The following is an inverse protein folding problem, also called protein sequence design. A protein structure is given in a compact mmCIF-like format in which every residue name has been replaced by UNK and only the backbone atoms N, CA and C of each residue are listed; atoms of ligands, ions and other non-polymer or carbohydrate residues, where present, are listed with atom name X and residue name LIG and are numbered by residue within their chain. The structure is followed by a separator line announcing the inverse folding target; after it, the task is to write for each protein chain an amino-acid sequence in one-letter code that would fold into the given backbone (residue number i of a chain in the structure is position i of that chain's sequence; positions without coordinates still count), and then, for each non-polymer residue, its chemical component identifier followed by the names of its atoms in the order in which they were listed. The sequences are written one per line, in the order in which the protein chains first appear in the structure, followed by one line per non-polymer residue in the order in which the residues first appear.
data_IF_645639693029
#
_entry.id   IF_645639693029
#
_cell.length_a   1.000
_cell.length_b   1.000
_cell.length_c   1.000
_cell.angle_alpha   90.00
_cell.angle_beta   90.00
_cell.angle_gamma   90.00
#
_symmetry.space_group_name_H-M   'P 1'
#
loop_
_entity.id
_entity.type
_entity.pdbx_description
1 polymer ?
#
# COMPACT_ATOMS: atom_id res chain seq x y z
N UNK A 1 5.86 9.67 25.36
CA UNK A 1 6.21 10.18 24.17
C UNK A 1 5.96 9.27 22.90
N UNK A 2 5.14 9.70 21.69
CA UNK A 2 5.61 8.74 20.05
C UNK A 2 6.89 9.09 19.99
N UNK A 3 7.33 8.26 19.72
CA UNK A 3 8.63 8.43 18.89
C UNK A 3 8.82 8.43 17.49
N UNK A 4 7.47 8.05 16.68
CA UNK A 4 7.16 8.61 15.21
C UNK A 4 6.82 9.62 15.10
N UNK A 5 5.61 10.16 15.95
CA UNK A 5 4.97 11.29 16.00
C UNK A 5 6.08 12.75 16.27
N UNK A 6 7.01 12.60 17.21
CA UNK A 6 8.14 13.59 17.29
C UNK A 6 9.26 13.88 16.31
N UNK A 7 9.18 12.97 14.99
CA UNK A 7 10.45 12.55 13.93
C UNK A 7 9.82 13.97 13.02
N UNK A 8 10.28 14.98 12.55
CA UNK A 8 9.91 15.60 11.29
C UNK A 8 10.10 14.93 10.22
N UNK A 9 9.10 15.35 9.29
CA UNK A 9 9.47 15.15 8.03
C UNK A 9 10.29 15.84 7.06
N UNK A 10 11.67 15.71 6.42
CA UNK A 10 11.62 16.51 5.36
C UNK A 10 10.66 15.91 4.09
N UNK A 11 10.72 17.27 3.42
CA UNK A 11 10.20 17.30 2.02
C UNK A 11 11.09 17.26 0.61
N UNK A 12 10.68 16.37 0.14
CA UNK A 12 12.16 15.92 -1.05
C UNK A 12 11.76 17.11 -1.89
N UNK A 13 13.17 17.55 -2.82
CA UNK A 13 12.79 18.26 -3.80
C UNK A 13 11.68 17.63 -4.55
N UNK A 14 10.59 18.49 -5.16
CA UNK A 14 9.73 18.35 -6.57
C UNK A 14 8.42 18.36 -6.03
N UNK A 15 8.22 17.85 -4.15
CA UNK A 15 7.16 17.60 -3.78
C UNK A 15 6.60 18.75 -3.17
N UNK A 16 5.26 19.27 -3.15
CA UNK A 16 4.59 20.59 -3.20
C UNK A 16 3.88 20.13 -2.08
N UNK A 17 3.52 21.10 -1.03
CA UNK A 17 2.15 20.62 0.17
C UNK A 17 1.66 21.96 0.21
N UNK A 18 0.15 21.91 0.15
CA UNK A 18 -0.82 22.47 0.08
C UNK A 18 -1.87 22.33 1.31
N UNK A 19 -1.85 22.96 2.46
CA UNK A 19 -2.86 23.01 3.80
C UNK A 19 -3.90 23.71 3.55
N UNK A 20 -5.70 23.30 3.51
CA UNK A 20 -6.46 24.12 3.58
C UNK A 20 -7.08 23.59 5.01
N UNK A 21 -7.29 24.12 5.71
CA UNK A 21 -7.66 23.33 7.13
C UNK A 21 -7.23 22.74 7.72
N UNK A 22 -7.54 21.58 7.65
CA UNK A 22 -7.34 19.61 7.92
C UNK A 22 -7.26 19.11 6.55
N UNK A 23 -7.53 19.37 5.74
CA UNK A 23 -7.21 19.00 4.08
C UNK A 23 -5.51 19.29 3.60
N UNK A 24 -4.97 18.06 3.59
CA UNK A 24 -3.39 18.92 2.86
C UNK A 24 -3.50 17.62 1.22
N UNK A 25 -3.24 18.65 0.71
CA UNK A 25 -3.14 18.27 -0.92
C UNK A 25 -1.54 18.29 -0.78
N UNK A 26 -0.81 17.06 -1.62
CA UNK A 26 0.83 16.60 -1.51
C UNK A 26 0.73 16.20 -3.23
N UNK A 27 1.69 17.10 -3.51
CA UNK A 27 1.81 16.84 -5.45
C UNK A 27 3.17 16.86 -5.45
N UNK A 28 3.45 16.03 -6.20
CA UNK A 28 5.12 15.22 -6.76
C UNK A 28 4.78 14.95 -8.05
N UNK A 29 6.06 14.12 -8.31
CA UNK A 29 6.12 13.96 -9.42
C UNK A 29 5.27 12.38 -10.12
N UNK A 30 5.26 11.60 -9.58
CA UNK A 30 4.22 10.35 -9.78
C UNK A 30 2.80 11.22 -9.50
N UNK A 31 2.37 12.19 -9.29
CA UNK A 31 0.96 12.37 -8.96
C UNK A 31 0.54 13.45 -7.53
N UNK A 32 -0.85 13.39 -7.42
CA UNK A 32 -1.46 14.11 -6.15
C UNK A 32 -2.40 13.49 -5.44
N UNK A 33 -2.19 13.82 -3.99
CA UNK A 33 -3.05 12.97 -3.05
C UNK A 33 -3.79 14.25 -2.04
N UNK A 34 -4.83 13.63 -2.06
CA UNK A 34 -5.51 14.90 -1.26
C UNK A 34 -6.35 13.83 0.19
N UNK A 35 -5.74 14.27 1.44
CA UNK A 35 -6.16 13.74 2.60
C UNK A 35 -6.79 14.51 3.58
N UNK A 36 -7.69 14.45 4.33
CA UNK A 36 -8.45 15.30 5.25
C UNK A 36 -7.67 14.12 6.77
N UNK A 37 -7.12 15.21 7.86
CA UNK A 37 -6.04 14.84 8.51
C UNK A 37 -6.73 14.92 9.75
N UNK A 38 -6.65 14.65 10.99
CA UNK A 38 -7.09 14.56 12.29
C UNK A 38 -6.92 16.39 12.44
N UNK A 39 -7.75 16.95 13.03
CA UNK A 39 -7.74 18.33 13.67
C UNK A 39 -7.30 18.69 14.84
N UNK A 40 -6.45 17.36 15.63
CA UNK A 40 -6.44 17.47 17.39
C UNK A 40 -4.49 17.40 16.96
N UNK A 41 -4.48 17.39 15.96
CA UNK A 41 -2.83 17.28 15.96
C UNK A 41 -2.70 18.46 14.88
N UNK A 42 -2.06 19.34 15.74
CA UNK A 42 -1.38 20.52 14.92
C UNK A 42 -0.15 20.19 13.95
N UNK A 43 -0.11 20.65 12.62
CA UNK A 43 0.97 20.07 11.90
C UNK A 43 1.33 21.65 11.50
N UNK A 44 2.82 21.97 11.29
CA UNK A 44 3.99 23.07 11.30
C UNK A 44 4.71 22.91 10.66
N UNK A 45 4.53 23.66 9.22
CA UNK A 45 5.10 23.38 7.80
C UNK A 45 6.29 24.09 8.02
N UNK A 46 7.73 24.54 7.77
CA UNK A 46 8.79 25.51 7.91
C UNK A 46 9.59 24.94 6.87
N UNK A 47 9.70 25.86 5.66
CA UNK A 47 9.90 25.92 4.57
C UNK A 47 10.52 24.36 3.68
N UNK A 48 11.22 23.28 4.27
CA UNK A 48 11.35 21.67 3.67
C UNK A 48 11.14 20.65 5.11
N UNK A 49 10.76 21.26 6.11
CA UNK A 49 10.58 20.49 7.09
C UNK A 49 8.92 20.36 8.12
N UNK A 50 8.85 19.61 8.22
CA UNK A 50 6.92 19.43 8.90
C UNK A 50 7.36 18.64 10.14
N UNK A 51 6.93 19.30 11.32
CA UNK A 51 6.77 19.17 12.01
C UNK A 51 5.31 18.83 13.17
N UNK A 52 5.26 18.08 13.88
CA UNK A 52 3.52 17.65 14.51
C UNK A 52 3.77 18.03 15.89
N UNK A 53 2.36 18.81 16.58
CA UNK A 53 2.36 19.21 18.05
C UNK A 53 1.01 18.36 18.26
N UNK A 54 1.05 17.83 19.55
CA UNK A 54 -0.05 17.49 20.12
C UNK A 54 -0.37 18.18 21.89
N UNK A 55 -2.31 18.55 21.52
CA UNK A 55 -2.13 19.43 22.95
C UNK A 55 -2.10 18.77 24.25
N UNK A 56 -2.02 17.54 24.62
CA UNK A 56 -1.92 16.71 25.67
C UNK A 56 -1.24 15.37 25.64
N UNK A 57 -0.62 14.20 26.08
CA UNK A 57 -0.14 12.72 25.95
C UNK A 57 -1.01 11.89 26.82
N UNK A 58 -2.64 12.14 26.59
CA UNK A 58 -3.45 11.39 26.66
C UNK A 58 -3.23 10.29 25.03
N UNK A 59 -4.06 8.85 25.39
CA UNK A 59 -2.65 7.43 24.63
C UNK A 59 -3.90 7.67 23.69
N UNK A 60 -5.00 7.95 23.35
CA UNK A 60 -5.45 8.51 21.53
C UNK A 60 -5.02 9.50 20.99
N UNK A 61 -4.63 10.34 21.81
CA UNK A 61 -3.81 11.96 21.64
C UNK A 61 -2.64 11.34 20.50
N UNK A 62 -1.76 10.95 21.74
CA UNK A 62 -0.30 10.65 21.15
C UNK A 62 -0.58 9.50 19.98
N UNK A 63 -1.47 8.02 19.95
CA UNK A 63 -2.02 7.67 18.98
C UNK A 63 -2.38 8.24 17.69
N UNK A 64 -2.92 9.41 17.53
CA UNK A 64 -3.06 10.32 16.60
C UNK A 64 -2.13 10.81 16.06
N UNK A 65 -1.22 11.08 16.43
CA UNK A 65 0.34 12.30 16.35
C UNK A 65 1.38 11.21 15.51
N UNK A 66 1.26 10.08 15.93
CA UNK A 66 2.00 9.08 15.98
C UNK A 66 1.08 8.55 13.78
N UNK A 67 0.19 8.10 13.93
CA UNK A 67 -0.66 8.22 12.71
C UNK A 67 -1.07 9.24 12.07
N UNK A 68 -0.85 10.38 12.32
CA UNK A 68 -0.87 12.00 11.73
C UNK A 68 0.56 12.10 10.98
N UNK A 69 1.07 11.66 11.26
CA UNK A 69 2.85 11.72 11.31
C UNK A 69 2.84 10.34 9.61
N UNK A 70 2.84 8.99 10.54
CA UNK A 70 2.92 8.34 9.48
C UNK A 70 1.76 8.20 8.35
N UNK A 71 0.77 8.76 7.98
CA UNK A 71 0.15 8.95 7.21
C UNK A 71 0.39 10.21 5.79
N UNK A 72 0.64 11.21 6.73
CA UNK A 72 1.64 12.40 5.83
C UNK A 72 3.06 12.16 5.32
N UNK A 73 3.89 10.79 5.68
CA UNK A 73 4.72 10.63 5.11
C UNK A 73 4.72 9.73 4.58
N UNK A 74 3.64 8.70 4.16
CA UNK A 74 3.55 7.61 2.97
C UNK A 74 2.64 8.42 2.28
N UNK A 75 2.30 9.83 2.04
CA UNK A 75 1.50 10.88 1.10
C UNK A 75 2.67 11.17 -0.22
N UNK A 76 3.81 11.84 1.10
CA UNK A 76 5.23 11.98 0.83
C UNK A 76 5.80 11.10 0.15
N UNK A 77 5.86 10.30 0.21
CA UNK A 77 7.10 9.06 -0.11
C UNK A 77 5.72 8.57 -1.59
N UNK A 78 4.71 8.58 -1.26
CA UNK A 78 3.56 7.70 -2.71
C UNK A 78 3.89 8.86 -3.95
N UNK A 79 4.14 10.68 -3.75
CA UNK A 79 3.74 10.84 -4.07
C UNK A 79 5.48 11.15 -5.57
N UNK A 80 6.18 10.82 -4.56
CA UNK A 80 7.40 11.24 -4.77
C UNK A 80 8.26 9.62 -5.90
N UNK A 81 8.09 9.12 -4.82
CA UNK A 81 8.78 7.48 -5.37
C UNK A 81 7.68 6.46 -5.89
N UNK A 82 7.08 6.86 -5.19
CA UNK A 82 5.63 5.44 -4.89
C UNK A 82 5.61 4.30 -4.72
N UNK A 83 4.52 3.31 -4.36
CA UNK A 83 4.59 2.24 -3.65
C UNK A 83 4.01 0.86 -4.93
N UNK A 84 5.48 -0.43 -4.32
CA UNK A 84 4.96 -1.24 -5.12
C UNK A 84 4.50 -2.55 -4.23
N UNK A 85 3.80 -3.32 -4.35
CA UNK A 85 3.75 -4.80 -3.80
C UNK A 85 3.65 -5.65 -4.81
N UNK A 86 4.81 -6.87 -4.64
CA UNK A 86 4.65 -7.96 -5.73
C UNK A 86 4.50 -9.31 -4.95
N UNK A 87 3.54 -9.60 -6.17
CA UNK A 87 2.66 -11.42 -5.80
C UNK A 87 2.97 -12.27 -6.58
N UNK A 88 3.21 -13.05 -5.82
CA UNK A 88 3.82 -14.41 -7.06
C UNK A 88 2.40 -15.47 -6.84
N UNK A 89 2.51 -15.93 -7.97
CA UNK A 89 1.80 -17.60 -8.47
C UNK A 89 2.33 -18.84 -7.72
N UNK A 90 1.56 -19.71 -7.30
CA UNK A 90 2.28 -20.92 -7.02
C UNK A 90 1.17 -21.75 -7.43
N UNK A 91 1.49 -22.88 -8.38
CA UNK A 91 0.87 -23.83 -8.64
C UNK A 91 1.20 -24.24 -10.04
N UNK A 92 0.84 -25.79 -10.47
CA UNK A 92 1.30 -25.69 -11.70
C UNK A 92 -0.20 -25.57 -12.54
N UNK A 93 0.12 -24.74 -13.69
CA UNK A 93 -0.70 -23.70 -14.57
C UNK A 93 -1.58 -23.28 -13.83
N UNK A 94 -0.74 -22.44 -12.81
CA UNK A 94 -1.57 -20.81 -12.39
C UNK A 94 -0.59 -20.40 -12.98
N UNK A 95 -1.25 -19.16 -13.70
CA UNK A 95 -0.79 -17.74 -14.18
C UNK A 95 -1.54 -16.94 -14.09
N UNK A 96 -1.01 -15.33 -14.74
CA UNK A 96 -1.52 -14.23 -15.21
C UNK A 96 -1.47 -13.89 -16.43
N UNK A 97 -1.81 -12.91 -16.82
CA UNK A 97 -1.88 -12.04 -17.91
C UNK A 97 -2.46 -10.94 -17.86
N UNK A 98 -1.88 -9.72 -18.56
CA UNK A 98 -2.53 -8.16 -18.87
C UNK A 98 -3.56 -8.12 -19.20
N UNK A 99 -4.48 -8.19 -18.80
CA UNK A 99 -5.71 -7.77 -20.34
C UNK A 99 -6.34 -5.99 -19.76
N UNK A 100 -5.56 -5.57 -20.87
CA UNK A 100 -5.44 -3.65 -21.03
C UNK A 100 -4.79 -3.44 -19.65
N UNK A 101 -5.93 -2.76 -18.46
CA UNK A 101 -5.31 -1.91 -17.63
C UNK A 101 -5.21 -2.88 -16.33
N UNK A 102 -6.36 -3.89 -16.79
CA UNK A 102 -6.82 -4.78 -15.74
C UNK A 102 -5.79 -6.62 -15.78
N UNK A 103 -6.14 -7.70 -15.04
CA UNK A 103 -5.51 -8.50 -14.94
C UNK A 103 -6.39 -9.84 -14.99
N UNK A 104 -5.94 -10.56 -15.90
CA UNK A 104 -6.97 -12.34 -15.71
C UNK A 104 -6.10 -13.46 -15.57
N UNK A 105 -6.45 -14.08 -14.74
CA UNK A 105 -5.63 -15.02 -13.89
C UNK A 105 -6.41 -16.30 -13.64
N UNK A 106 -5.16 -17.14 -14.20
CA UNK A 106 -5.81 -18.85 -14.30
C UNK A 106 -5.43 -19.20 -12.65
N UNK A 107 -6.46 -19.94 -11.51
CA UNK A 107 -5.76 -20.34 -10.72
C UNK A 107 -6.72 -21.49 -10.32
N UNK A 108 -6.65 -22.60 -11.17
CA UNK A 108 -7.18 -23.58 -10.87
C UNK A 108 -8.81 -23.40 -10.96
N UNK A 109 -9.31 -22.41 -11.18
CA UNK A 109 -11.10 -22.73 -11.01
C UNK A 109 -11.24 -23.03 -12.76
N UNK A 110 -12.43 -23.31 -12.92
CA UNK A 110 -13.45 -23.91 -14.09
C UNK A 110 -13.28 -22.40 -15.14
N UNK A 111 -12.95 -21.30 -14.46
CA UNK A 111 -13.47 -20.25 -15.46
C UNK A 111 -12.25 -19.54 -14.84
N UNK A 112 -11.45 -18.16 -15.51
CA UNK A 112 -10.53 -17.32 -15.26
C UNK A 112 -11.07 -16.41 -14.19
N UNK A 113 -10.31 -15.30 -13.42
CA UNK A 113 -10.77 -14.96 -12.23
C UNK A 113 -10.21 -13.27 -12.85
N UNK A 114 -11.18 -12.79 -13.49
CA UNK A 114 -10.49 -11.00 -13.76
C UNK A 114 -10.95 -10.42 -12.84
N UNK A 115 -9.43 -9.31 -12.79
CA UNK A 115 -9.26 -8.12 -11.67
C UNK A 115 -9.29 -6.81 -12.69
N UNK A 116 -10.18 -6.72 -12.46
CA UNK A 116 -10.83 -5.31 -12.99
C UNK A 116 -9.56 -3.77 -12.89
N UNK A 117 -9.35 -2.81 -13.70
CA UNK A 117 -8.57 -1.34 -13.83
C UNK A 117 -8.97 -1.01 -12.64
N UNK A 118 -8.20 -0.92 -11.77
CA UNK A 118 -8.63 -0.09 -10.38
C UNK A 118 -7.62 1.80 -11.16
N UNK A 119 -8.32 2.80 -10.70
CA UNK A 119 -7.73 4.03 -10.34
C UNK A 119 -6.43 4.27 -9.97
N UNK A 120 -5.79 5.19 -10.33
CA UNK A 120 -4.46 4.71 -9.20
C UNK A 120 -3.67 4.00 -8.76
N UNK A 121 -4.14 2.74 -9.95
CA UNK A 121 -3.00 1.23 -10.00
C UNK A 121 -2.47 0.86 -10.99
N UNK A 122 -1.44 0.55 -11.13
CA UNK A 122 -0.71 -0.11 -12.10
C UNK A 122 -0.66 -1.61 -11.65
N UNK A 123 -0.73 -2.54 -12.84
CA UNK A 123 -0.60 -3.66 -12.68
C UNK A 123 0.87 -3.88 -14.02
N UNK A 124 1.84 -4.49 -13.33
CA UNK A 124 2.87 -4.88 -13.71
C UNK A 124 3.04 -6.39 -14.01
N UNK A 125 3.16 -7.12 -15.00
CA UNK A 125 3.40 -8.62 -14.91
C UNK A 125 5.32 -8.91 -15.59
N UNK A 126 5.18 -9.84 -14.74
CA UNK A 126 6.54 -10.66 -15.20
C UNK A 126 6.55 -11.82 -15.23
N UNK A 127 7.14 -12.24 -16.90
CA UNK A 127 6.51 -13.96 -16.73
C UNK A 127 5.13 -14.20 -16.90
N UNK A 128 4.79 -14.82 -15.86
CA UNK A 128 3.28 -15.13 -16.31
C UNK A 128 2.72 -15.56 -14.59
N UNK A 129 3.83 -15.62 -14.01
CA UNK A 129 3.66 -15.85 -12.28
C UNK A 129 3.76 -14.87 -11.17
N UNK A 130 4.34 -13.75 -11.69
CA UNK A 130 4.44 -12.40 -10.79
C UNK A 130 3.62 -11.05 -11.11
N UNK A 131 3.33 -10.21 -10.17
CA UNK A 131 2.27 -9.36 -10.46
C UNK A 131 3.22 -8.20 -9.63
N UNK A 132 3.24 -6.99 -9.90
CA UNK A 132 3.72 -5.64 -9.22
C UNK A 132 2.23 -4.91 -9.33
N UNK A 133 1.76 -4.79 -8.23
CA UNK A 133 0.76 -3.31 -7.84
C UNK A 133 1.02 -2.27 -7.81
N UNK A 134 1.25 -1.31 -8.32
CA UNK A 134 2.15 0.14 -7.94
C UNK A 134 0.91 1.17 -7.96
N UNK A 135 1.36 1.97 -7.23
CA UNK A 135 0.24 3.21 -7.41
C UNK A 135 1.15 4.22 -6.16
N UNK A 136 0.58 5.17 -5.83
CA UNK A 136 1.19 6.68 -5.18
C UNK A 136 0.29 6.46 -3.69
N UNK A 137 -0.19 5.86 -3.79
CA UNK A 137 -1.30 5.60 -2.16
C UNK A 137 -1.32 4.53 -1.81
N UNK A 138 -0.33 4.26 -0.72
CA UNK A 138 0.33 2.76 -0.11
C UNK A 138 -1.47 1.94 0.31
N UNK A 139 -2.44 2.88 1.00
CA UNK A 139 -3.26 1.87 1.27
C UNK A 139 -4.20 1.05 0.61
N UNK A 140 -4.32 2.16 -0.81
CA UNK A 140 -4.88 1.18 -1.99
C UNK A 140 -4.09 0.32 -2.92
N UNK A 141 -2.66 0.44 -2.95
CA UNK A 141 -1.79 -0.89 -3.34
C UNK A 141 -2.34 -1.61 -2.35
N UNK A 142 -1.85 -1.80 -1.26
CA UNK A 142 -2.05 -2.59 -0.17
C UNK A 142 -3.47 -3.43 0.10
N UNK A 143 -4.68 -2.43 -0.71
CA UNK A 143 -5.99 -3.04 -0.52
C UNK A 143 -5.82 -3.89 -1.67
N UNK A 144 -5.24 -3.44 -2.83
CA UNK A 144 -5.85 -4.28 -4.29
C UNK A 144 -4.80 -5.58 -3.80
N UNK A 145 -3.87 -5.36 -3.67
CA UNK A 145 -2.72 -6.52 -3.88
C UNK A 145 -3.70 -8.00 -2.53
N UNK A 146 -4.33 -7.61 -1.17
CA UNK A 146 -4.65 -8.18 -0.70
C UNK A 146 -5.90 -8.51 -1.32
N UNK A 147 -7.00 -8.18 -2.03
CA UNK A 147 -7.80 -8.40 -2.94
C UNK A 147 -7.63 -9.69 -3.83
N UNK A 148 -6.53 -9.18 -4.53
CA UNK A 148 -5.79 -10.32 -5.48
C UNK A 148 -5.53 -11.52 -4.84
N UNK A 149 -4.53 -11.29 -3.66
CA UNK A 149 -4.70 -12.67 -3.04
C UNK A 149 -5.70 -13.55 -2.54
N UNK A 150 -6.25 -12.59 -1.80
CA UNK A 150 -8.00 -13.38 -1.53
C UNK A 150 -9.00 -14.18 -2.47
N UNK A 151 -8.27 -13.76 -3.86
CA UNK A 151 -8.99 -14.91 -4.74
C UNK A 151 -8.38 -15.96 -4.67
N UNK A 152 -7.56 -16.53 -4.03
CA UNK A 152 -7.60 -17.76 -3.95
C UNK A 152 -5.61 -17.66 -2.93
N UNK A 153 -5.85 -17.61 -1.98
CA UNK A 153 -4.80 -17.39 -0.67
C UNK A 153 -4.60 -18.78 -1.05
N UNK A 154 -2.77 -18.67 -0.80
CA UNK A 154 -1.77 -20.12 0.19
C UNK A 154 -2.36 -21.21 0.61
N UNK A 155 -2.42 -21.97 0.30
CA UNK A 155 -2.59 -23.25 1.08
C UNK A 155 -1.84 -23.80 2.32
N UNK A 156 -2.01 -24.31 2.94
CA UNK A 156 -0.86 -24.52 4.29
C UNK A 156 -0.19 -25.97 3.73
N UNK A 157 -0.41 -26.29 2.73
CA UNK A 157 0.05 -28.28 2.33
C UNK A 157 1.06 -27.93 1.49
N UNK A 158 0.89 -27.32 0.32
CA UNK A 158 2.26 -27.09 -0.45
C UNK A 158 2.59 -25.83 -1.19
N UNK A 159 1.65 -24.64 -0.45
CA UNK A 159 1.90 -23.37 -0.53
C UNK A 159 1.26 -22.89 -2.15
N UNK A 160 0.24 -23.73 -2.57
CA UNK A 160 -0.48 -23.41 -4.07
C UNK A 160 -1.35 -22.25 -3.50
N UNK A 161 -1.08 -21.00 -4.75
CA UNK A 161 -2.52 -20.18 -4.48
C UNK A 161 -1.65 -18.71 -5.28
N UNK A 162 -2.07 -17.59 -4.58
CA UNK A 162 -1.39 -16.00 -4.47
C UNK A 162 -0.79 -15.86 -2.95
N UNK A 163 0.54 -15.59 -3.44
CA UNK A 163 0.92 -14.82 -2.41
C UNK A 163 1.50 -13.25 -2.04
N UNK A 164 1.87 -12.97 -1.22
CA UNK A 164 2.87 -12.28 -1.30
C UNK A 164 4.53 -12.37 -1.64
N UNK A 165 5.57 -11.54 -2.96
CA UNK A 165 6.49 -12.44 -3.44
C UNK A 165 7.08 -12.40 -1.76
N UNK A 166 6.99 -11.63 -0.52
CA UNK A 166 8.18 -11.36 0.09
C UNK A 166 7.44 -12.72 1.90
N UNK A 167 6.21 -13.25 1.50
CA UNK A 167 5.60 -14.01 2.25
C UNK A 167 6.02 -15.69 2.35
N UNK A 168 6.16 -15.79 3.86
CA UNK A 168 6.86 -17.14 4.11
C UNK A 168 5.31 -17.70 4.04
N UNK A 169 5.21 -19.16 3.59
CA UNK A 169 3.61 -19.81 3.89
C UNK A 169 4.34 -20.98 4.87
N UNK A 170 3.65 -20.70 5.98
CA UNK A 170 3.69 -21.74 6.57
C UNK A 170 3.22 -23.18 6.67
N UNK A 171 3.84 -24.20 6.67
CA UNK A 171 3.42 -25.18 5.56
C UNK A 171 2.96 -26.09 7.06
N UNK A 172 1.92 -27.12 6.69
CA UNK A 172 1.72 -28.00 8.05
C UNK A 172 1.92 -29.25 7.08
N UNK A 173 2.16 -30.20 7.69
CA UNK A 173 2.52 -31.84 7.38
C UNK A 173 0.83 -32.15 6.37
N UNK A 174 0.97 -33.08 5.86
CA UNK A 174 -0.24 -33.66 4.86
C UNK A 174 -0.53 -35.06 6.41
N UNK A 175 -1.89 -35.14 6.49
CA UNK A 175 -2.40 -36.27 6.72
C UNK A 175 -1.30 -37.70 6.25
N UNK A 176 -0.80 -38.05 7.45
CA UNK A 176 0.01 -39.66 7.28
C UNK A 176 -1.32 -40.78 7.03
N UNK A 177 -1.60 -40.83 6.00
CA UNK A 177 -2.59 -42.03 5.77
C UNK A 177 -2.60 -43.35 6.04
#
# INVERSE_FOLDING_TARGET
MSRIGNKPITIPAGVEIKQDGNTFTIKGPKGQLVRELSSEIKVNIDGNEITFERPNNLPNIRALHGTTRANLNNMIVGVSEGFARGLELVGVGYRVQASGKGLTLSLGYSHPVEIEAVEGITFKVEGNTKISVEGIDKQLVGQVAANIRAKRPPEPYKGKGVKYADEVIRRKEGKKG
#
